data_IF_436513572298
#
_entry.id   IF_436513572298
#
_cell.length_a   1.000
_cell.length_b   1.000
_cell.length_c   1.000
_cell.angle_alpha   90.00
_cell.angle_beta   90.00
_cell.angle_gamma   90.00
#
_symmetry.space_group_name_H-M   'P 1'
#
loop_
_entity.id
_entity.type
_entity.pdbx_description
1 polymer ?
#
# COMPACT_ATOMS: atom_id res chain seq x y z
N UNK A 1 12.92 -10.30 -48.78
CA UNK A 1 14.01 -11.16 -49.43
C UNK A 1 14.71 -11.11 -48.56
N UNK A 2 14.54 -12.34 -47.95
CA UNK A 2 15.43 -13.12 -46.73
C UNK A 2 16.57 -13.77 -47.04
N UNK A 3 17.87 -13.26 -46.67
CA UNK A 3 19.11 -13.96 -47.03
C UNK A 3 19.51 -14.76 -45.82
N UNK A 4 19.23 -16.36 -45.72
CA UNK A 4 19.63 -17.13 -45.08
C UNK A 4 21.02 -17.15 -44.90
N UNK A 5 22.11 -16.88 -43.55
CA UNK A 5 23.19 -17.20 -43.86
C UNK A 5 24.06 -18.21 -43.47
N UNK A 6 23.98 -19.51 -44.52
CA UNK A 6 24.96 -20.53 -43.78
C UNK A 6 26.42 -20.09 -43.19
N UNK A 7 26.50 -20.54 -42.24
CA UNK A 7 28.68 -20.30 -41.61
C UNK A 7 29.32 -21.65 -42.36
N UNK A 8 29.87 -21.69 -43.00
CA UNK A 8 30.72 -22.68 -42.68
C UNK A 8 32.15 -21.99 -42.73
N UNK A 9 33.40 -23.30 -42.03
CA UNK A 9 34.27 -22.81 -40.63
C UNK A 9 35.29 -22.44 -42.45
N UNK A 10 35.98 -21.30 -42.69
CA UNK A 10 37.45 -21.25 -42.95
C UNK A 10 37.82 -19.77 -43.20
N UNK A 11 38.68 -18.94 -42.27
CA UNK A 11 39.29 -17.87 -43.04
C UNK A 11 38.77 -16.50 -43.10
N UNK A 12 39.11 -15.51 -42.08
CA UNK A 12 38.62 -14.07 -41.71
C UNK A 12 38.32 -13.36 -43.68
N UNK A 13 37.16 -13.28 -43.68
CA UNK A 13 36.80 -11.92 -44.54
C UNK A 13 35.85 -11.16 -43.78
N UNK A 14 36.34 -9.70 -44.06
CA UNK A 14 36.07 -8.68 -43.39
C UNK A 14 35.08 -8.42 -44.71
N UNK A 15 34.07 -8.27 -44.14
CA UNK A 15 32.88 -7.76 -45.44
C UNK A 15 32.23 -6.03 -44.52
N UNK A 16 33.07 -5.10 -45.11
CA UNK A 16 32.64 -3.60 -44.94
C UNK A 16 31.77 -2.88 -45.80
N UNK A 17 30.84 -3.61 -45.34
CA UNK A 17 29.40 -2.54 -45.82
C UNK A 17 28.96 -1.07 -45.56
N UNK A 18 29.44 -0.15 -45.70
CA UNK A 18 29.23 1.01 -45.30
C UNK A 18 27.98 1.79 -45.98
N UNK A 19 26.93 1.92 -45.77
CA UNK A 19 25.87 2.84 -45.76
C UNK A 19 25.36 3.49 -44.51
N UNK A 20 25.70 4.92 -44.92
CA UNK A 20 25.20 5.91 -43.59
C UNK A 20 25.60 6.09 -42.43
N UNK A 21 26.58 7.03 -41.98
CA UNK A 21 26.57 8.39 -41.07
C UNK A 21 26.52 7.55 -39.76
N UNK A 22 26.98 6.53 -39.27
CA UNK A 22 26.99 5.67 -38.34
C UNK A 22 28.56 5.24 -37.89
N UNK A 23 29.50 5.91 -36.44
CA UNK A 23 30.38 5.04 -36.41
C UNK A 23 30.54 3.53 -36.61
N UNK A 24 31.47 2.91 -36.99
CA UNK A 24 31.61 1.72 -37.44
C UNK A 24 31.82 0.78 -36.26
N UNK A 25 31.50 0.46 -35.23
CA UNK A 25 30.93 -0.62 -34.34
C UNK A 25 31.64 -2.26 -34.63
N UNK A 26 32.92 -2.60 -33.91
CA UNK A 26 34.04 -3.54 -34.37
C UNK A 26 33.66 -4.47 -33.86
N UNK A 27 33.08 -5.92 -34.13
CA UNK A 27 32.75 -7.14 -33.86
C UNK A 27 33.12 -7.41 -31.99
N UNK A 28 34.15 -6.18 -31.54
CA UNK A 28 34.88 -6.63 -30.42
C UNK A 28 34.16 -5.94 -29.23
N UNK A 29 33.35 -4.72 -29.77
CA UNK A 29 32.72 -3.94 -29.39
C UNK A 29 31.42 -4.59 -28.59
N UNK A 30 30.85 -5.19 -30.08
CA UNK A 30 28.99 -5.98 -29.48
C UNK A 30 29.50 -7.24 -28.87
N UNK A 31 30.65 -7.65 -28.93
CA UNK A 31 30.73 -9.04 -27.36
C UNK A 31 31.22 -8.35 -26.28
N UNK A 32 32.04 -7.24 -25.80
CA UNK A 32 32.28 -6.33 -24.87
C UNK A 32 30.41 -5.96 -24.28
N UNK A 33 30.10 -5.83 -25.00
CA UNK A 33 28.43 -5.11 -24.80
C UNK A 33 27.90 -6.22 -24.17
N UNK A 34 27.55 -7.46 -24.96
CA UNK A 34 26.88 -8.26 -24.81
C UNK A 34 27.16 -8.60 -23.35
N UNK A 35 28.25 -9.13 -22.75
CA UNK A 35 29.16 -9.67 -21.93
C UNK A 35 28.54 -8.61 -20.38
N UNK A 36 28.64 -7.40 -20.61
CA UNK A 36 28.31 -6.75 -19.41
C UNK A 36 26.29 -6.47 -19.32
N UNK A 37 25.61 -6.63 -20.59
CA UNK A 37 24.31 -7.12 -20.35
C UNK A 37 23.91 -7.85 -19.40
N UNK A 38 24.35 -9.31 -20.08
CA UNK A 38 24.55 -10.97 -19.54
C UNK A 38 24.84 -10.42 -17.93
N UNK A 39 26.30 -9.95 -17.51
CA UNK A 39 26.31 -9.28 -16.24
C UNK A 39 25.58 -9.07 -15.28
N UNK A 40 24.89 -7.76 -16.00
CA UNK A 40 23.92 -6.86 -15.07
C UNK A 40 22.52 -7.47 -15.37
N UNK A 41 22.54 -8.54 -16.20
CA UNK A 41 20.78 -9.35 -15.93
C UNK A 41 21.24 -10.50 -14.70
N UNK A 42 22.01 -11.26 -14.92
CA UNK A 42 22.59 -12.02 -13.56
C UNK A 42 22.46 -11.66 -12.41
N UNK A 43 22.94 -10.15 -12.10
CA UNK A 43 23.43 -9.53 -10.89
C UNK A 43 22.25 -8.78 -10.47
N UNK A 44 21.23 -8.51 -11.07
CA UNK A 44 19.97 -7.79 -11.20
C UNK A 44 19.09 -9.50 -10.46
N UNK A 45 19.04 -10.79 -10.62
CA UNK A 45 18.32 -11.73 -10.88
C UNK A 45 19.01 -12.38 -9.27
N UNK A 46 20.57 -12.35 -8.75
CA UNK A 46 20.48 -12.37 -7.65
C UNK A 46 20.46 -11.62 -6.83
N UNK A 47 20.14 -10.52 -6.55
CA UNK A 47 19.83 -9.68 -6.12
C UNK A 47 18.40 -9.77 -5.68
N UNK A 48 17.28 -10.12 -6.15
CA UNK A 48 15.96 -10.76 -6.82
C UNK A 48 16.21 -11.59 -5.72
N UNK A 49 17.02 -12.73 -5.80
CA UNK A 49 16.43 -13.98 -5.17
C UNK A 49 17.15 -13.86 -3.54
N UNK A 50 17.81 -12.79 -3.48
CA UNK A 50 18.82 -12.49 -2.46
C UNK A 50 17.58 -11.90 -1.60
N UNK A 51 16.68 -10.97 -1.90
CA UNK A 51 15.30 -9.95 -1.66
C UNK A 51 14.57 -11.26 -1.30
N UNK A 52 13.72 -11.61 -2.19
CA UNK A 52 12.63 -12.44 -1.66
C UNK A 52 12.88 -14.19 -0.79
N UNK A 53 14.11 -14.52 -0.36
CA UNK A 53 15.04 -15.13 0.73
C UNK A 53 14.73 -14.32 1.80
N UNK A 54 14.95 -13.27 1.69
CA UNK A 54 15.07 -12.28 3.21
C UNK A 54 13.62 -12.30 3.57
N UNK A 55 12.73 -12.28 2.90
CA UNK A 55 11.05 -11.75 2.80
C UNK A 55 10.58 -13.36 3.38
N UNK A 56 11.39 -14.42 3.01
CA UNK A 56 10.55 -15.71 3.30
C UNK A 56 11.19 -16.09 4.42
N UNK A 57 12.11 -15.71 4.93
CA UNK A 57 13.04 -15.97 6.58
C UNK A 57 12.03 -15.02 7.31
N UNK A 58 12.20 -13.61 7.11
CA UNK A 58 11.05 -13.05 8.03
C UNK A 58 9.56 -13.71 8.14
N UNK A 59 9.07 -14.09 7.19
CA UNK A 59 7.75 -14.33 7.45
C UNK A 59 7.56 -16.19 8.24
N UNK A 60 8.92 -16.36 7.89
CA UNK A 60 8.95 -18.24 8.51
C UNK A 60 9.27 -18.02 10.36
N UNK A 61 9.68 -17.08 10.65
CA UNK A 61 10.22 -16.11 11.81
C UNK A 61 9.23 -15.60 12.84
N UNK A 62 7.87 -15.00 11.91
CA UNK A 62 7.02 -14.63 12.59
C UNK A 62 5.84 -15.64 12.83
N UNK A 63 5.42 -16.41 11.36
CA UNK A 63 4.72 -17.52 11.69
C UNK A 63 4.98 -18.50 13.12
N UNK A 64 6.80 -18.89 13.74
CA UNK A 64 7.12 -19.61 14.92
C UNK A 64 6.89 -18.40 16.29
N UNK A 65 6.71 -17.36 15.78
CA UNK A 65 6.52 -16.29 16.82
C UNK A 65 5.23 -16.55 17.20
N UNK A 66 3.95 -16.54 16.66
CA UNK A 66 2.94 -16.87 16.96
C UNK A 66 2.45 -18.10 17.28
N UNK A 67 3.10 -19.33 16.85
CA UNK A 67 2.98 -20.36 17.58
C UNK A 67 3.13 -20.75 18.67
N UNK A 68 4.67 -19.94 19.45
CA UNK A 68 4.90 -19.68 20.79
C UNK A 68 3.99 -19.25 21.68
N UNK A 69 3.72 -18.25 21.30
CA UNK A 69 2.59 -17.70 21.72
C UNK A 69 0.22 -18.37 22.23
N UNK A 70 0.55 -18.93 21.38
CA UNK A 70 -0.73 -20.18 21.02
C UNK A 70 -0.40 -21.06 21.91
N UNK A 71 1.42 -21.40 22.07
CA UNK A 71 1.03 -22.80 22.88
C UNK A 71 1.05 -22.60 24.71
N UNK A 72 1.70 -21.47 24.90
CA UNK A 72 2.02 -20.65 26.08
C UNK A 72 0.31 -20.69 26.81
N UNK A 73 -0.21 -20.06 26.08
CA UNK A 73 -1.47 -19.54 26.67
C UNK A 73 -2.39 -21.34 26.63
N UNK A 74 -2.19 -22.37 26.09
CA UNK A 74 -2.76 -23.44 26.09
C UNK A 74 -2.16 -24.22 27.57
N UNK A 75 -1.54 -24.13 27.84
CA UNK A 75 -0.25 -24.94 29.44
C UNK A 75 -0.97 -23.98 29.80
N UNK A 76 -0.99 -22.46 30.19
CA UNK A 76 -1.47 -21.85 31.34
C UNK A 76 -2.75 -22.05 32.33
N UNK A 77 -3.70 -22.60 31.18
CA UNK A 77 -5.06 -23.07 31.45
C UNK A 77 -5.63 -24.50 32.28
N UNK A 78 -4.32 -25.69 32.07
CA UNK A 78 -4.43 -26.59 32.44
C UNK A 78 -4.02 -27.03 33.97
N UNK A 79 -3.49 -26.09 34.81
CA UNK A 79 -2.96 -25.89 36.19
C UNK A 79 -3.75 -25.17 37.14
N UNK A 80 -4.83 -24.57 36.55
CA UNK A 80 -5.58 -23.94 37.53
C UNK A 80 -7.07 -24.16 38.13
N UNK A 81 -7.22 -25.39 37.66
CA UNK A 81 -8.37 -26.43 37.76
C UNK A 81 -8.39 -27.10 38.74
N UNK A 82 -7.48 -27.54 39.24
CA UNK A 82 -7.13 -28.67 40.22
C UNK A 82 -7.57 -27.53 41.73
N UNK A 83 -7.40 -26.88 41.85
CA UNK A 83 -7.60 -26.27 43.57
C UNK A 83 -8.40 -25.02 43.75
N UNK A 84 -9.58 -25.33 44.00
CA UNK A 84 -10.55 -23.99 44.29
C UNK A 84 -12.01 -25.20 44.71
N UNK A 85 -12.49 -26.53 45.32
CA UNK A 85 -13.84 -26.58 45.65
C UNK A 85 -13.75 -25.45 47.08
N UNK A 86 -14.91 -25.25 47.48
CA UNK A 86 -15.46 -24.61 48.62
C UNK A 86 -14.55 -22.90 48.79
N UNK A 87 -15.55 -22.41 48.22
CA UNK A 87 -16.13 -21.25 48.99
C UNK A 87 -16.88 -20.03 47.79
N UNK A 88 -18.25 -20.44 47.53
CA UNK A 88 -19.24 -19.29 47.53
C UNK A 88 -19.66 -18.25 48.53
N UNK A 89 -19.65 -16.92 48.31
CA UNK A 89 -20.19 -16.21 48.67
C UNK A 89 -19.86 -14.67 48.79
N UNK A 90 -19.95 -13.72 48.31
CA UNK A 90 -19.63 -12.50 48.30
C UNK A 90 -18.65 -11.59 47.30
N UNK A 91 -18.32 -11.44 46.68
CA UNK A 91 -17.96 -9.96 46.00
C UNK A 91 -18.54 -9.46 44.62
N UNK A 92 -19.46 -8.74 44.99
CA UNK A 92 -19.92 -7.58 44.16
C UNK A 92 -18.98 -6.75 44.00
N UNK A 93 -18.38 -6.27 42.67
CA UNK A 93 -17.97 -4.95 42.75
C UNK A 93 -16.31 -5.04 43.09
N UNK A 94 -16.04 -4.50 41.97
CA UNK A 94 -14.64 -4.10 41.58
C UNK A 94 -13.48 -5.23 41.14
N UNK A 95 -13.28 -4.28 39.59
CA UNK A 95 -12.46 -4.89 38.76
C UNK A 95 -12.47 -4.87 37.24
N UNK A 96 -12.72 -3.89 36.74
CA UNK A 96 -12.73 -3.86 35.49
C UNK A 96 -11.01 -3.71 35.46
N UNK A 97 -10.42 -5.04 35.02
CA UNK A 97 -9.49 -5.55 34.34
C UNK A 97 -9.48 -5.01 32.73
N UNK A 98 -9.00 -4.33 32.51
CA UNK A 98 -9.27 -3.50 30.79
C UNK A 98 -8.97 -4.48 29.61
N UNK A 99 -9.43 -5.57 29.53
CA UNK A 99 -9.38 -6.41 27.99
C UNK A 99 -10.51 -5.37 27.06
N UNK A 100 -9.45 -3.82 26.84
CA UNK A 100 -10.09 -3.26 25.98
C UNK A 100 -10.31 -4.27 24.56
N UNK A 101 -11.60 -5.05 24.73
CA UNK A 101 -12.46 -5.93 23.82
C UNK A 101 -12.73 -4.45 22.56
N UNK A 102 -12.04 -4.36 21.51
CA UNK A 102 -12.08 -3.02 20.43
C UNK A 102 -13.50 -3.21 20.04
N UNK A 103 -14.54 -2.22 20.76
CA UNK A 103 -15.70 -1.87 20.35
C UNK A 103 -16.14 -1.84 19.11
N UNK A 104 -16.17 -2.30 17.86
CA UNK A 104 -16.65 -2.23 16.74
C UNK A 104 -17.32 -1.05 16.59
N UNK A 105 -16.72 0.12 16.93
CA UNK A 105 -17.79 1.26 16.89
C UNK A 105 -18.73 1.46 15.01
N UNK A 106 -19.63 1.16 15.67
CA UNK A 106 -20.69 1.28 13.59
C UNK A 106 -19.92 2.66 13.15
N UNK A 107 -19.88 2.36 11.99
CA UNK A 107 -19.34 3.27 10.86
C UNK A 107 -20.65 4.18 10.81
N UNK A 108 -21.29 4.89 11.85
CA UNK A 108 -22.61 5.87 11.09
C UNK A 108 -22.24 6.60 10.58
N UNK A 109 -22.95 7.41 9.50
CA UNK A 109 -22.81 8.17 8.70
C UNK A 109 -21.66 8.10 7.45
N UNK A 110 -21.48 6.84 7.10
CA UNK A 110 -20.85 6.17 6.07
C UNK A 110 -21.53 6.54 4.84
N UNK A 111 -21.06 6.98 3.97
CA UNK A 111 -21.84 7.58 2.67
C UNK A 111 -20.93 6.36 1.81
N UNK A 112 -22.09 5.61 0.55
CA UNK A 112 -21.59 4.67 -0.43
C UNK A 112 -21.94 5.41 -1.65
N UNK A 113 -21.06 5.15 -2.60
CA UNK A 113 -21.31 5.37 -4.16
C UNK A 113 -21.51 4.32 -4.83
N UNK A 114 -21.89 3.61 -5.13
CA UNK A 114 -22.15 2.39 -6.18
C UNK A 114 -21.81 2.63 -7.51
N UNK A 115 -21.01 2.14 -8.69
CA UNK A 115 -20.82 2.02 -9.91
C UNK A 115 -20.56 3.26 -10.45
N UNK A 116 -19.20 3.21 -9.35
CA UNK A 116 -18.39 4.20 -9.97
C UNK A 116 -17.69 4.01 -11.54
N UNK A 117 -17.37 4.54 -12.71
CA UNK A 117 -16.60 4.33 -13.56
C UNK A 117 -14.68 3.80 -12.82
N UNK A 118 -14.22 3.30 -14.18
CA UNK A 118 -12.67 2.95 -13.42
C UNK A 118 -11.68 2.81 -14.89
N UNK A 119 -12.27 4.16 -15.86
CA UNK A 119 -11.44 4.45 -16.93
C UNK A 119 -10.26 5.60 -16.67
N UNK A 120 -9.13 4.37 -17.51
CA UNK A 120 -7.91 5.62 -17.10
C UNK A 120 -7.60 7.03 -18.13
N UNK A 121 -7.98 8.11 -17.67
CA UNK A 121 -8.24 9.23 -18.70
C UNK A 121 -6.92 10.20 -18.51
N UNK A 122 -6.58 10.84 -19.24
CA UNK A 122 -5.76 11.98 -19.22
C UNK A 122 -6.33 13.71 -18.86
N UNK A 123 -6.17 14.31 -18.31
CA UNK A 123 -6.09 15.70 -17.83
C UNK A 123 -7.00 15.30 -16.14
N UNK A 124 -7.96 16.54 -16.23
CA UNK A 124 -8.68 16.52 -14.89
C UNK A 124 -10.41 16.50 -15.77
N UNK A 125 -10.16 15.70 -13.83
CA UNK A 125 -12.06 14.94 -13.79
C UNK A 125 -12.75 15.81 -13.14
N UNK A 126 -14.53 16.46 -13.72
CA UNK A 126 -14.73 16.63 -12.69
C UNK A 126 -15.48 15.82 -11.98
N UNK A 127 -15.05 15.02 -10.37
CA UNK A 127 -15.80 14.84 -9.43
C UNK A 127 -16.94 15.55 -8.58
N UNK A 128 -17.87 14.50 -8.70
CA UNK A 128 -19.01 14.81 -7.59
C UNK A 128 -19.01 14.91 -6.15
N UNK A 129 -17.85 14.29 -5.82
CA UNK A 129 -17.70 14.32 -4.46
C UNK A 129 -16.39 15.08 -3.84
N UNK A 130 -16.60 15.48 -3.09
CA UNK A 130 -15.48 15.79 -2.35
C UNK A 130 -14.35 15.76 -1.06
N UNK A 131 -13.44 15.02 -1.10
CA UNK A 131 -12.69 14.87 -2.01
C UNK A 131 -13.32 13.81 -2.99
N UNK A 132 -12.70 13.29 -4.38
CA UNK A 132 -13.79 12.00 -4.94
C UNK A 132 -13.34 10.69 -3.87
N UNK A 133 -14.23 9.62 -4.38
CA UNK A 133 -14.19 8.56 -3.85
C UNK A 133 -13.63 7.47 -4.79
N UNK A 134 -13.75 7.52 -6.28
CA UNK A 134 -13.18 7.11 -7.22
C UNK A 134 -13.97 7.97 -8.28
N UNK A 135 -14.17 7.02 -9.98
CA UNK A 135 -14.76 7.34 -10.97
C UNK A 135 -13.12 7.44 -12.00
N UNK A 136 -13.57 7.68 -12.80
CA UNK A 136 -12.25 7.94 -13.99
C UNK A 136 -11.29 8.78 -13.58
N UNK A 137 -10.17 8.06 -13.87
CA UNK A 137 -8.62 8.98 -13.20
C UNK A 137 -7.32 8.81 -13.85
N UNK A 138 -6.20 9.29 -13.27
CA UNK A 138 -5.04 9.42 -13.94
C UNK A 138 -4.69 7.60 -14.01
N UNK A 139 -3.97 7.07 -15.41
CA UNK A 139 -3.30 5.80 -15.49
C UNK A 139 -2.03 5.89 -14.48
N UNK A 140 -1.72 6.60 -13.80
CA UNK A 140 -0.55 6.53 -12.81
C UNK A 140 -1.21 7.07 -11.14
N UNK A 141 -0.69 5.56 -10.36
CA UNK A 141 -1.34 6.61 -9.05
C UNK A 141 -0.78 6.86 -7.94
N UNK A 142 -0.87 7.94 -6.85
CA UNK A 142 -0.47 8.45 -5.73
C UNK A 142 0.48 7.48 -5.35
N UNK A 143 2.24 7.50 -5.08
CA UNK A 143 2.44 6.74 -3.96
C UNK A 143 1.88 7.02 -2.51
N UNK A 144 1.37 5.75 -1.85
CA UNK A 144 1.00 6.27 -0.93
C UNK A 144 1.73 6.43 0.31
N UNK A 145 1.19 7.10 1.69
CA UNK A 145 2.29 8.40 2.82
C UNK A 145 1.62 9.27 2.85
N UNK A 146 2.69 10.12 3.26
CA UNK A 146 2.02 11.56 4.38
C UNK A 146 2.48 12.35 3.59
N UNK A 147 1.53 13.61 2.84
CA UNK A 147 2.09 14.56 1.90
C UNK A 147 1.63 15.74 2.88
N UNK A 148 2.41 17.09 2.75
CA UNK A 148 2.36 18.03 3.45
C UNK A 148 1.71 19.35 2.73
N UNK A 149 1.03 18.78 1.20
CA UNK A 149 0.96 19.75 0.17
C UNK A 149 -0.86 18.53 -0.19
N UNK A 150 -1.61 19.74 -0.99
CA UNK A 150 -2.49 18.90 -1.87
C UNK A 150 -1.94 17.90 -2.73
N UNK A 151 -2.63 16.69 -3.26
CA UNK A 151 -2.00 16.12 -4.08
C UNK A 151 -3.22 15.71 -4.96
N UNK A 152 -2.94 15.29 -6.62
CA UNK A 152 -3.71 15.39 -7.77
C UNK A 152 -5.21 14.17 -7.48
N UNK A 153 -5.99 14.39 -7.64
CA UNK A 153 -7.65 14.36 -7.30
C UNK A 153 -7.13 12.55 -8.42
N UNK A 154 -6.81 13.05 -9.58
CA UNK A 154 -6.76 11.42 -10.77
C UNK A 154 -6.06 10.67 -10.20
N UNK A 155 -4.60 10.87 -9.75
CA UNK A 155 -4.02 10.41 -8.79
C UNK A 155 -4.14 9.52 -7.25
N UNK A 156 -4.58 10.10 -6.68
CA UNK A 156 -5.27 10.06 -5.56
C UNK A 156 -6.14 8.69 -5.78
N UNK A 157 -7.40 8.85 -6.61
CA UNK A 157 -8.62 8.26 -6.81
C UNK A 157 -7.94 6.73 -7.33
N UNK A 158 -6.79 6.69 -8.55
CA UNK A 158 -5.93 5.29 -8.86
C UNK A 158 -5.59 4.46 -7.58
N UNK A 159 -5.53 5.46 -6.48
CA UNK A 159 -4.50 4.83 -5.26
C UNK A 159 -5.95 3.75 -4.77
N UNK A 160 -6.33 4.90 -4.31
CA UNK A 160 -8.15 4.15 -4.17
C UNK A 160 -8.74 2.68 -4.61
N UNK A 161 -7.93 2.99 -6.21
CA UNK A 161 -8.78 1.59 -7.14
C UNK A 161 -8.10 0.61 -6.38
N UNK A 162 -6.72 0.98 -6.52
CA UNK A 162 -5.63 -0.39 -5.61
C UNK A 162 -5.82 -1.22 -4.16
N UNK A 163 -6.92 0.10 -3.62
CA UNK A 163 -7.03 -0.15 -2.05
C UNK A 163 -6.78 0.77 -1.23
N UNK A 164 -6.11 1.79 -1.38
CA UNK A 164 -5.46 2.52 -0.61
C UNK A 164 -6.93 3.65 0.17
N UNK A 165 -6.55 3.88 1.64
CA UNK A 165 -7.39 4.63 1.98
C UNK A 165 -6.98 6.31 2.14
N UNK A 166 -7.79 7.49 1.66
CA UNK A 166 -6.95 8.61 1.69
C UNK A 166 -8.01 9.49 2.81
N UNK A 167 -7.16 9.33 3.52
CA UNK A 167 -7.40 10.39 4.90
C UNK A 167 -6.97 11.55 4.22
N UNK A 168 -8.23 12.53 4.29
CA UNK A 168 -7.72 14.34 3.93
C UNK A 168 -8.09 15.44 4.88
N UNK A 169 -7.43 15.86 5.18
CA UNK A 169 -7.94 17.05 6.72
C UNK A 169 -7.81 18.73 5.69
N UNK A 170 -8.42 19.26 6.93
CA UNK A 170 -8.21 21.05 6.14
C UNK A 170 -7.30 21.50 6.64
N UNK A 171 -6.77 22.25 5.43
CA UNK A 171 -5.41 22.85 5.71
C UNK A 171 -5.93 23.76 7.42
N UNK A 172 -4.92 23.77 8.39
CA UNK A 172 -5.31 24.81 9.50
C UNK A 172 -6.19 23.92 10.31
N UNK A 173 -6.03 22.48 10.45
CA UNK A 173 -6.27 21.41 11.67
C UNK A 173 -5.00 21.52 12.58
N UNK A 174 -5.54 21.56 13.69
CA UNK A 174 -4.81 21.88 15.18
C UNK A 174 -4.01 21.01 14.86
N UNK A 175 -2.71 21.04 15.68
CA UNK A 175 -1.33 20.45 15.35
C UNK A 175 -1.71 18.97 16.56
N UNK A 176 -2.24 18.77 17.26
CA UNK A 176 -2.82 17.83 18.08
C UNK A 176 -4.04 16.88 17.05
N UNK A 177 -4.38 17.50 16.60
CA UNK A 177 -5.39 16.58 15.77
C UNK A 177 -4.65 15.90 14.72
N UNK A 178 -3.78 16.94 13.82
CA UNK A 178 -3.25 16.35 12.68
C UNK A 178 -2.06 14.83 13.58
N UNK A 179 -1.34 15.11 14.61
CA UNK A 179 -0.73 14.24 15.14
C UNK A 179 -1.72 12.88 15.42
N UNK A 180 -2.83 13.21 16.08
CA UNK A 180 -3.50 11.95 16.28
C UNK A 180 -3.99 11.51 14.79
N UNK A 181 -4.51 11.91 14.02
CA UNK A 181 -4.46 11.15 12.39
C UNK A 181 -3.16 10.67 12.88
N UNK A 182 -2.00 11.09 12.52
CA UNK A 182 -0.97 10.49 11.77
C UNK A 182 -0.23 9.36 12.51
N UNK A 183 -0.85 9.78 13.93
CA UNK A 183 -0.46 7.79 14.71
C UNK A 183 -1.65 6.54 14.32
N UNK A 184 -2.50 7.31 14.39
CA UNK A 184 -4.12 6.59 13.79
C UNK A 184 -3.51 5.32 12.96
N UNK A 185 -2.87 6.12 11.75
CA UNK A 185 -2.64 5.86 9.99
C UNK A 185 -1.22 5.26 10.04
N UNK A 186 -0.35 5.38 10.96
CA UNK A 186 1.30 5.02 11.24
C UNK A 186 1.42 3.41 10.95
N UNK A 187 2.16 2.96 10.43
CA UNK A 187 2.16 1.59 10.00
C UNK A 187 0.85 0.60 8.95
N UNK A 188 0.73 1.52 8.30
CA UNK A 188 -0.20 1.19 7.43
C UNK A 188 -0.11 1.41 5.75
N UNK A 189 0.68 0.91 5.36
CA UNK A 189 1.13 0.82 4.11
C UNK A 189 -0.02 1.36 2.74
N UNK A 190 -0.88 1.13 3.13
CA UNK A 190 -1.82 2.04 2.17
C UNK A 190 -2.63 3.23 2.65
N UNK A 191 -2.23 3.75 3.47
CA UNK A 191 -2.64 4.95 4.10
C UNK A 191 -1.97 6.16 3.09
N UNK A 192 -2.83 7.20 2.42
CA UNK A 192 -2.38 8.10 1.49
C UNK A 192 -3.13 9.15 2.59
N UNK A 193 -2.36 10.29 2.86
CA UNK A 193 -2.54 10.92 3.67
C UNK A 193 -2.19 12.99 2.96
N UNK A 194 -3.07 13.43 3.34
CA UNK A 194 -3.06 14.99 2.75
C UNK A 194 -4.00 16.09 3.39
N UNK A 195 -3.30 17.31 3.21
CA UNK A 195 -4.21 18.88 3.42
C UNK A 195 -4.99 18.45 2.16
N UNK A 196 -6.32 19.17 2.04
CA UNK A 196 -6.90 19.55 0.81
C UNK A 196 -7.94 20.35 1.37
N UNK A 197 -8.29 21.50 0.50
CA UNK A 197 -8.70 22.93 0.14
C UNK A 197 -10.08 22.53 0.29
N UNK A 198 -11.04 22.82 0.74
CA UNK A 198 -12.65 23.15 0.67
C UNK A 198 -13.12 22.17 1.23
N UNK A 199 -12.45 21.16 1.70
CA UNK A 199 -13.11 19.64 2.61
C UNK A 199 -14.55 20.28 3.37
N UNK A 200 -15.75 19.49 3.25
CA UNK A 200 -16.93 19.62 3.82
C UNK A 200 -16.55 19.44 5.59
N UNK A 201 -15.57 18.87 5.90
CA UNK A 201 -15.49 18.23 7.29
C UNK A 201 -14.08 18.49 7.73
N UNK A 202 -14.07 19.13 8.71
CA UNK A 202 -12.38 19.10 8.97
C UNK A 202 -11.62 18.12 8.90
N UNK A 203 -11.82 16.67 8.50
CA UNK A 203 -10.97 15.33 8.32
C UNK A 203 -12.42 14.59 7.39
N UNK A 204 -11.78 14.16 6.50
CA UNK A 204 -12.71 13.42 5.55
C UNK A 204 -12.04 12.26 4.93
N UNK A 205 -12.21 10.39 5.68
CA UNK A 205 -11.75 9.47 5.49
C UNK A 205 -12.24 8.74 4.16
N UNK A 206 -11.75 8.50 3.16
CA UNK A 206 -12.54 8.09 1.78
C UNK A 206 -11.53 6.42 1.15
N UNK A 207 -12.43 5.45 1.06
CA UNK A 207 -11.83 4.20 0.74
C UNK A 207 -12.95 4.05 -1.21
N UNK A 208 -11.97 3.56 -1.62
CA UNK A 208 -13.35 3.20 -3.40
C UNK A 208 -14.13 3.11 -2.97
N UNK A 209 -15.55 3.86 -3.68
CA UNK A 209 -16.78 4.16 -3.10
C UNK A 209 -17.35 4.57 -1.88
N UNK A 210 -16.79 4.67 -1.41
CA UNK A 210 -16.92 5.51 0.73
C UNK A 210 -16.37 6.23 0.87
N UNK A 211 -17.02 6.97 2.00
CA UNK A 211 -16.44 8.03 2.54
C UNK A 211 -17.20 8.40 4.16
N UNK A 212 -16.15 8.66 4.97
CA UNK A 212 -17.15 8.67 6.07
C UNK A 212 -16.56 10.54 6.79
N UNK A 213 -17.04 11.45 6.97
CA UNK A 213 -17.02 12.66 7.36
C UNK A 213 -16.96 12.75 9.27
N UNK A 214 -15.59 13.54 9.01
CA UNK A 214 -15.44 13.43 11.09
C UNK A 214 -15.11 14.73 10.94
N UNK A 215 -15.25 15.38 12.42
CA UNK A 215 -15.35 16.43 13.28
C UNK A 215 -14.20 16.29 13.95
N UNK A 216 -13.19 15.28 14.46
CA UNK A 216 -11.94 15.76 15.23
C UNK A 216 -11.37 14.11 14.44
N UNK A 217 -10.10 14.70 14.85
CA UNK A 217 -8.92 12.71 14.68
C UNK A 217 -9.43 12.16 15.65
N UNK A 218 -9.83 12.50 17.14
CA UNK A 218 -10.22 11.41 18.17
C UNK A 218 -11.76 10.87 17.91
N UNK A 219 -12.48 10.50 16.53
CA UNK A 219 -13.44 10.13 16.09
C UNK A 219 -13.38 8.65 16.32
N UNK A 220 -13.54 8.24 16.78
CA UNK A 220 -13.26 6.67 17.21
C UNK A 220 -14.07 5.53 15.64
N UNK A 221 -15.08 6.27 14.96
CA UNK A 221 -15.04 6.14 13.91
C UNK A 221 -13.93 5.82 12.95
N UNK A 222 -12.95 6.80 13.05
CA UNK A 222 -11.47 6.76 12.26
C UNK A 222 -10.85 5.62 11.93
N UNK A 223 -10.71 5.42 13.66
CA UNK A 223 -9.81 4.04 13.93
C UNK A 223 -10.77 2.36 12.94
N UNK A 224 -12.09 2.73 13.34
CA UNK A 224 -13.05 1.45 12.68
C UNK A 224 -12.97 1.07 10.90
N UNK A 225 -12.74 3.01 10.69
CA UNK A 225 -12.73 3.13 8.68
C UNK A 225 -11.34 2.32 8.88
N UNK A 226 -10.14 2.65 9.33
CA UNK A 226 -8.84 2.62 9.23
C UNK A 226 -9.09 1.04 8.65
N UNK A 227 -9.32 0.01 10.09
CA UNK A 227 -9.57 -1.33 10.51
C UNK A 227 -9.92 -2.41 9.42
N UNK A 228 -11.86 -1.10 9.25
CA UNK A 228 -12.00 -1.86 8.17
C UNK A 228 -11.51 -2.07 6.25
N UNK A 229 -10.59 -1.10 6.01
CA UNK A 229 -10.33 -0.49 4.53
C UNK A 229 -8.85 -0.83 3.95
N UNK A 230 -8.27 -0.68 5.70
CA UNK A 230 -6.63 -0.97 5.11
C UNK A 230 -6.51 -2.09 4.60
N UNK A 231 -7.28 -3.27 4.61
CA UNK A 231 -6.05 -4.32 3.64
C UNK A 231 -6.75 -4.25 1.97
N UNK A 232 -7.52 -2.89 1.72
CA UNK A 232 -8.36 -2.82 0.26
C UNK A 232 -8.86 -4.21 -0.49
N UNK A 233 -9.31 -5.00 0.35
CA UNK A 233 -10.17 -5.60 0.04
C UNK A 233 -11.62 -5.69 -0.66
N UNK A 234 -12.13 -4.48 -0.06
CA UNK A 234 -13.44 -3.88 -0.79
C UNK A 234 -12.92 -3.16 -2.12
N UNK A 235 -11.93 -2.65 -2.56
CA UNK A 235 -11.35 -2.05 -3.80
C UNK A 235 -11.62 -2.96 -4.65
N UNK A 236 -11.58 -2.26 -6.29
CA UNK A 236 -11.84 -2.95 -7.41
C UNK A 236 -10.37 -3.85 -7.88
N UNK A 237 -8.82 -2.74 -7.62
CA UNK A 237 -8.65 -4.01 -7.85
C UNK A 237 -7.01 -3.89 -6.21
N UNK A 238 -7.83 -5.01 -5.38
CA UNK A 238 -7.10 -5.04 -4.22
C UNK A 238 -5.93 -5.92 -4.17
N UNK A 239 -5.01 -4.59 -3.38
CA UNK A 239 -3.40 -5.06 -3.11
C UNK A 239 -2.65 -4.71 -4.62
N UNK A 240 -3.12 -3.74 -5.34
CA UNK A 240 -2.12 -2.77 -6.69
C UNK A 240 -1.26 -2.83 -6.25
N UNK A 241 -0.38 -1.81 -6.46
CA UNK A 241 0.59 -1.36 -6.44
C UNK A 241 0.62 0.41 -5.26
N UNK A 242 1.26 0.26 -4.44
CA UNK A 242 0.95 1.74 -3.90
C UNK A 242 2.36 2.55 -3.41
N UNK A 243 3.43 1.90 -4.11
CA UNK A 243 4.46 2.78 -4.29
C UNK A 243 4.70 2.41 -6.29
N UNK A 244 5.58 3.22 -6.19
CA UNK A 244 6.56 3.11 -7.56
C UNK A 244 5.46 4.05 -8.62
N UNK A 245 4.55 4.64 -8.30
CA UNK A 245 3.95 5.34 -8.83
C UNK A 245 4.50 7.17 -8.89
N UNK A 246 3.51 8.24 -8.54
CA UNK A 246 4.05 9.62 -8.56
C UNK A 246 4.13 9.79 -7.29
N UNK A 247 4.48 11.18 -6.79
CA UNK A 247 4.28 11.88 -5.45
C UNK A 247 5.52 11.26 -4.52
N UNK A 248 6.29 12.32 -3.27
CA UNK A 248 7.00 11.82 -3.38
C UNK A 248 6.63 12.41 -1.30
N UNK A 249 6.06 10.95 -0.43
CA UNK A 249 5.55 11.19 0.58
C UNK A 249 7.00 12.01 1.51
N UNK A 250 6.58 12.63 2.54
CA UNK A 250 7.16 12.65 3.71
C UNK A 250 7.53 11.21 4.08
N UNK A 251 9.16 10.87 4.50
CA UNK A 251 9.23 9.30 5.04
C UNK A 251 9.13 9.40 6.37
#
# INVERSE_FOLDING_TARGET
MNLICLAKNHGVASVVTALGGGEARTLTDWSASMSRTTEKTSRQTQRNSARTARFEAVAKQQRRGSRRHKAVLVTASIAVIGLVGVSAWAIAGVGDSGSSAQRNVALTGLTTYPGLARDHVTGTVAYPQTPPVGGNHSGTWQNCGVYSAPIPNEEAVHSLEHGAMWITYRPGLPASDLAALLDDVSGEPYALVSPYPGLPSPIVASAWGVQLKLTAASDPRLKTFIDTYKSGSKAPEPGGECTGGTGTPKG
#
